data_IF_595302759596
#
_entry.id   IF_595302759596
#
_cell.length_a   1.000
_cell.length_b   1.000
_cell.length_c   1.000
_cell.angle_alpha   90.00
_cell.angle_beta   90.00
_cell.angle_gamma   90.00
#
_symmetry.space_group_name_H-M   'P 1'
#
loop_
_entity.id
_entity.type
_entity.pdbx_description
1 polymer ?
#
# COMPACT_ATOMS: atom_id res chain seq x y z
N UNK A 1 20.10 1.78 16.60
CA UNK A 1 20.64 2.91 16.72
C UNK A 1 19.14 3.13 17.84
N UNK A 2 19.93 4.11 18.86
CA UNK A 2 19.26 4.73 20.39
C UNK A 2 19.76 5.88 20.35
N UNK A 3 18.73 7.23 19.96
CA UNK A 3 18.56 8.42 20.23
C UNK A 3 17.75 8.78 21.54
N UNK A 4 18.28 9.64 21.85
CA UNK A 4 17.26 10.36 23.09
C UNK A 4 17.00 11.56 22.98
N UNK A 5 15.69 12.36 23.06
CA UNK A 5 15.49 13.64 23.07
C UNK A 5 14.60 14.48 24.26
N UNK A 6 15.43 15.11 24.65
CA UNK A 6 14.88 15.82 26.16
C UNK A 6 13.70 16.90 25.17
N UNK A 7 12.56 16.64 26.23
CA UNK A 7 11.53 17.63 25.87
C UNK A 7 11.78 19.10 26.62
N UNK A 8 11.62 20.63 25.54
CA UNK A 8 11.65 21.66 26.42
C UNK A 8 10.55 22.13 26.17
N UNK A 9 9.11 22.32 25.51
CA UNK A 9 8.30 22.52 25.82
C UNK A 9 6.84 21.33 25.31
N UNK A 10 5.85 21.83 25.85
CA UNK A 10 4.28 20.97 25.62
C UNK A 10 3.91 20.72 24.61
N UNK A 11 4.21 19.40 23.71
CA UNK A 11 3.95 19.49 22.00
C UNK A 11 3.79 17.90 22.30
N UNK A 12 2.97 17.21 20.77
CA UNK A 12 2.27 15.87 20.49
C UNK A 12 4.25 15.23 20.14
N UNK A 13 3.88 13.83 20.64
CA UNK A 13 4.93 12.97 20.71
C UNK A 13 5.30 12.85 19.06
N UNK A 14 4.38 12.78 18.11
CA UNK A 14 4.22 12.83 16.37
C UNK A 14 4.94 14.11 16.17
N UNK A 15 4.51 14.89 16.46
CA UNK A 15 5.82 16.44 16.63
C UNK A 15 6.44 16.88 16.50
N UNK A 16 6.94 16.37 17.81
CA UNK A 16 8.59 16.33 17.95
C UNK A 16 9.85 15.21 17.08
N UNK A 17 8.76 13.92 16.95
CA UNK A 17 9.39 13.50 16.37
C UNK A 17 9.88 13.64 14.81
N UNK A 18 8.74 14.45 14.75
CA UNK A 18 8.72 15.03 13.19
C UNK A 18 10.02 16.38 12.67
N UNK A 19 9.59 16.94 14.00
CA UNK A 19 11.33 17.97 14.39
C UNK A 19 12.27 18.09 14.60
N UNK A 20 12.67 17.01 15.57
CA UNK A 20 13.99 16.56 15.79
C UNK A 20 14.52 14.90 15.61
N UNK A 21 13.81 14.47 15.37
CA UNK A 21 14.51 12.91 14.86
C UNK A 21 15.37 13.37 13.52
N UNK A 22 15.05 13.56 12.27
CA UNK A 22 15.76 13.67 11.25
C UNK A 22 17.30 14.31 11.13
N UNK A 23 17.41 14.98 12.08
CA UNK A 23 18.92 15.50 12.61
C UNK A 23 19.51 15.47 13.14
N UNK A 24 18.83 14.46 14.03
CA UNK A 24 19.61 13.32 15.13
C UNK A 24 20.00 12.43 14.11
N UNK A 25 19.28 11.73 13.60
CA UNK A 25 19.46 10.26 12.83
C UNK A 25 20.90 10.72 11.95
N UNK A 26 20.67 12.04 11.48
CA UNK A 26 21.86 12.18 10.32
C UNK A 26 23.24 12.72 11.71
N UNK A 27 23.26 13.01 12.32
CA UNK A 27 24.37 13.49 12.92
C UNK A 27 25.12 11.53 13.74
N UNK A 28 23.69 10.70 14.01
CA UNK A 28 24.52 9.30 14.48
C UNK A 28 25.08 8.38 13.30
N UNK A 29 24.59 8.81 12.07
CA UNK A 29 25.30 7.69 10.97
C UNK A 29 26.47 7.91 10.22
N UNK A 30 27.48 7.32 10.44
CA UNK A 30 28.65 7.52 10.40
C UNK A 30 29.20 7.55 8.64
N UNK A 31 30.42 8.68 8.45
CA UNK A 31 30.21 9.16 7.19
C UNK A 31 31.35 8.65 6.38
N UNK A 32 31.20 7.05 6.60
CA UNK A 32 32.09 6.25 5.91
C UNK A 32 30.67 5.46 4.46
N UNK A 33 29.07 5.94 4.41
CA UNK A 33 28.79 5.40 3.16
C UNK A 33 29.36 7.07 2.44
N UNK A 34 29.96 6.89 1.72
CA UNK A 34 30.19 7.63 0.36
C UNK A 34 29.27 6.90 -0.61
N UNK A 35 28.26 7.22 -1.02
CA UNK A 35 27.52 7.30 -1.56
C UNK A 35 26.41 8.53 -1.57
N UNK A 36 26.10 9.01 -3.08
CA UNK A 36 25.88 10.25 -3.29
C UNK A 36 24.81 10.69 -2.92
N UNK A 37 23.69 10.12 -2.13
CA UNK A 37 22.38 9.75 -1.84
C UNK A 37 22.43 11.00 -0.75
N UNK A 38 21.81 11.95 -0.96
CA UNK A 38 20.82 13.02 -0.34
C UNK A 38 20.38 12.55 1.25
N UNK A 39 20.80 12.72 2.43
CA UNK A 39 20.35 12.64 3.53
C UNK A 39 19.08 11.73 3.64
N UNK A 40 18.78 10.61 4.19
CA UNK A 40 17.54 10.03 4.31
C UNK A 40 16.56 10.64 4.76
N UNK A 41 15.43 11.35 4.10
CA UNK A 41 14.27 12.04 4.55
C UNK A 41 13.73 11.42 5.60
N UNK A 42 12.91 11.54 6.62
CA UNK A 42 12.00 10.53 7.12
C UNK A 42 10.31 11.25 7.39
N UNK A 43 10.01 10.29 6.55
CA UNK A 43 8.28 10.65 5.65
C UNK A 43 7.79 10.56 7.20
N UNK A 44 6.40 11.34 7.39
CA UNK A 44 5.69 11.21 8.73
C UNK A 44 5.15 10.16 8.71
N UNK A 45 4.58 9.52 8.10
CA UNK A 45 4.25 7.45 7.60
C UNK A 45 5.33 6.83 8.55
N UNK A 46 6.45 7.31 8.49
CA UNK A 46 7.76 6.27 8.84
C UNK A 46 7.50 6.77 10.32
N UNK A 47 7.84 8.01 10.67
CA UNK A 47 7.40 8.45 12.22
C UNK A 47 6.43 7.79 13.34
N UNK A 48 5.13 7.79 11.75
CA UNK A 48 4.46 7.34 12.62
C UNK A 48 4.06 5.73 12.93
N UNK A 49 5.20 5.04 12.13
CA UNK A 49 5.25 3.37 12.28
C UNK A 49 6.13 3.42 13.22
N UNK A 50 7.01 3.75 13.82
CA UNK A 50 8.07 4.33 14.77
C UNK A 50 7.00 3.83 15.99
N UNK A 51 6.71 4.61 16.34
CA UNK A 51 5.69 4.45 17.47
C UNK A 51 4.96 3.90 17.52
N UNK A 52 4.01 3.42 16.87
CA UNK A 52 3.00 1.94 16.62
C UNK A 52 3.63 0.78 16.97
N UNK A 53 5.11 0.56 16.20
CA UNK A 53 5.54 -0.19 16.41
C UNK A 53 6.45 -0.90 18.11
N UNK A 54 6.43 0.35 18.71
CA UNK A 54 6.70 0.04 20.07
C UNK A 54 8.24 0.96 20.16
N UNK A 55 8.91 1.53 19.01
CA UNK A 55 9.99 1.94 18.96
C UNK A 55 10.64 2.83 19.58
N UNK A 56 9.36 3.41 20.34
CA UNK A 56 9.48 5.30 21.28
C UNK A 56 8.86 4.95 22.38
N UNK A 57 9.70 5.12 23.78
CA UNK A 57 9.54 5.38 24.88
C UNK A 57 9.61 6.84 25.65
N UNK A 58 8.62 6.74 26.47
CA UNK A 58 8.71 8.55 26.97
C UNK A 58 8.87 7.97 28.68
N UNK A 59 10.17 8.12 28.91
CA UNK A 59 10.50 8.71 30.64
C UNK A 59 10.52 7.20 30.80
N UNK A 60 10.67 6.11 30.46
CA UNK A 60 11.27 4.94 30.51
C UNK A 60 10.42 4.01 30.15
N UNK A 61 9.19 4.75 29.63
CA UNK A 61 7.71 3.77 29.35
C UNK A 61 7.38 3.45 27.76
N UNK A 62 7.32 2.48 27.45
CA UNK A 62 7.16 2.43 25.82
C UNK A 62 5.67 3.21 25.12
N UNK A 63 5.66 3.67 24.67
CA UNK A 63 4.61 4.85 24.13
C UNK A 63 4.37 4.58 22.50
N UNK A 64 3.14 4.26 22.23
CA UNK A 64 2.38 3.54 20.56
C UNK A 64 1.78 4.31 20.78
N UNK A 65 1.50 5.90 21.22
CA UNK A 65 0.41 6.98 20.85
C UNK A 65 0.95 7.91 20.37
N UNK A 66 1.03 8.08 18.54
CA UNK A 66 1.69 9.36 18.22
C UNK A 66 1.03 10.78 18.76
N UNK A 67 -0.42 10.93 18.88
CA UNK A 67 -0.99 11.89 19.74
C UNK A 67 -0.38 12.39 21.48
N UNK A 68 0.19 11.06 21.74
CA UNK A 68 0.43 11.19 22.51
C UNK A 68 0.90 12.83 23.17
N UNK A 69 0.74 13.72 24.03
CA UNK A 69 1.03 14.85 25.02
C UNK A 69 2.20 14.74 26.23
N UNK A 70 3.25 15.23 25.37
CA UNK A 70 4.61 15.29 25.91
C UNK A 70 4.58 16.74 27.17
N UNK A 71 5.32 16.48 28.46
CA UNK A 71 5.10 17.36 28.67
C UNK A 71 6.62 17.90 29.09
N UNK A 72 6.64 19.37 29.16
CA UNK A 72 8.48 19.93 29.53
C UNK A 72 9.00 18.99 30.16
N UNK A 73 10.42 18.89 29.80
CA UNK A 73 11.49 17.86 30.82
C UNK A 73 10.79 16.29 30.80
N UNK A 74 10.03 16.41 29.81
CA UNK A 74 10.34 14.74 29.48
C UNK A 74 11.14 14.01 28.60
N UNK A 75 11.85 12.50 28.81
CA UNK A 75 13.00 12.03 28.20
C UNK A 75 11.85 11.23 27.35
N UNK A 76 12.52 11.54 25.39
CA UNK A 76 12.08 10.84 24.61
C UNK A 76 13.59 9.65 24.06
N UNK A 77 12.98 8.51 24.11
CA UNK A 77 13.84 7.56 23.47
C UNK A 77 13.46 7.10 22.43
N UNK A 78 13.87 7.06 21.63
CA UNK A 78 13.48 6.29 20.14
C UNK A 78 14.95 5.07 19.93
N UNK A 79 14.42 4.01 19.71
CA UNK A 79 15.45 2.72 19.81
C UNK A 79 14.71 1.93 18.72
N UNK A 80 15.84 1.88 17.70
CA UNK A 80 15.29 1.34 15.93
C UNK A 80 16.39 0.77 15.37
N UNK A 81 16.26 -0.66 14.51
CA UNK A 81 17.69 -1.04 13.52
C UNK A 81 17.29 -0.06 12.57
N UNK A 82 18.25 0.70 12.43
CA UNK A 82 19.05 1.63 11.11
C UNK A 82 18.69 1.49 9.49
N UNK A 83 19.06 -0.17 9.63
CA UNK A 83 19.33 -0.42 8.28
C UNK A 83 17.87 -0.86 7.81
N UNK A 84 16.78 -1.58 8.42
CA UNK A 84 15.54 -2.18 8.58
C UNK A 84 14.98 -0.73 8.47
N UNK A 85 15.13 0.06 9.18
CA UNK A 85 14.32 1.19 8.76
C UNK A 85 14.39 2.51 7.61
N UNK A 86 15.35 2.47 7.40
CA UNK A 86 16.01 3.29 6.15
C UNK A 86 16.02 2.70 5.03
N UNK A 87 16.36 1.34 4.65
CA UNK A 87 16.54 0.61 3.83
C UNK A 87 15.06 -0.68 3.65
N UNK A 88 14.01 0.10 4.34
CA UNK A 88 13.02 -0.95 3.85
C UNK A 88 13.27 -1.12 2.14
N UNK A 89 12.77 -2.24 2.26
CA UNK A 89 12.74 -2.79 0.31
C UNK A 89 11.62 -1.87 0.18
N UNK A 90 11.54 -0.70 -0.86
CA UNK A 90 10.48 -0.27 -1.19
C UNK A 90 9.65 -0.91 -2.27
N UNK A 91 8.12 -1.14 -1.80
CA UNK A 91 7.80 -2.22 -2.94
C UNK A 91 7.74 -1.56 -4.46
N UNK A 92 8.38 -3.06 -4.87
CA UNK A 92 8.47 -3.00 -6.25
C UNK A 92 6.95 -2.98 -6.96
N UNK A 93 5.95 -1.71 -7.15
CA UNK A 93 5.90 -1.34 -7.56
C UNK A 93 5.77 -1.01 -8.89
N UNK A 94 5.22 -1.30 -10.07
CA UNK A 94 5.31 -0.66 -11.32
C UNK A 94 4.68 0.76 -11.52
N UNK A 95 5.26 1.76 -12.61
CA UNK A 95 4.88 2.57 -12.94
C UNK A 95 2.95 1.84 -14.00
N UNK A 96 2.40 2.06 -13.85
CA UNK A 96 1.22 1.82 -14.63
C UNK A 96 0.38 3.31 -15.00
N UNK A 97 0.39 3.23 -16.37
CA UNK A 97 -0.56 4.07 -16.91
C UNK A 97 -1.72 3.15 -17.94
N UNK A 98 -2.80 3.30 -17.63
CA UNK A 98 -4.01 2.55 -18.49
C UNK A 98 -3.83 3.14 -19.53
N UNK A 99 -4.26 1.68 -20.73
CA UNK A 99 -4.35 2.34 -22.26
C UNK A 99 -5.50 1.40 -22.56
N UNK A 100 -5.79 2.02 -24.34
CA UNK A 100 -7.09 0.64 -24.98
C UNK A 100 -6.70 -0.45 -24.93
N UNK A 101 -5.61 -1.07 -24.77
CA UNK A 101 -5.03 -2.31 -24.98
C UNK A 101 -5.23 -2.86 -23.71
N UNK A 102 -5.33 -2.32 -22.33
CA UNK A 102 -5.86 -2.99 -21.33
C UNK A 102 -7.18 -3.32 -20.71
N UNK A 103 -7.60 -2.98 -21.79
CA UNK A 103 -9.26 -2.69 -21.91
C UNK A 103 -9.85 -3.91 -22.32
N UNK A 104 -10.43 -5.05 -21.61
CA UNK A 104 -10.73 -6.48 -21.63
C UNK A 104 -12.25 -6.67 -22.52
N UNK A 105 -13.43 -5.35 -22.12
CA UNK A 105 -14.20 -5.27 -22.19
C UNK A 105 -14.63 -4.17 -21.83
N UNK A 106 -15.58 -3.05 -22.28
CA UNK A 106 -16.46 -1.82 -21.83
C UNK A 106 -17.46 -2.13 -22.24
N UNK A 107 -18.74 -1.62 -21.50
CA UNK A 107 -20.04 -1.02 -21.88
C UNK A 107 -20.27 -0.01 -21.07
N UNK A 108 -21.66 1.16 -20.89
CA UNK A 108 -22.16 2.11 -20.37
C UNK A 108 -21.70 2.02 -19.23
N UNK A 109 -22.20 0.78 -18.56
CA UNK A 109 -22.48 0.09 -16.94
C UNK A 109 -21.18 0.07 -16.47
N UNK A 110 -20.26 -0.80 -16.57
CA UNK A 110 -18.77 -2.08 -16.88
C UNK A 110 -17.78 -1.63 -17.29
N UNK A 111 -16.53 -1.90 -16.87
CA UNK A 111 -15.45 -2.51 -17.52
C UNK A 111 -14.85 -3.22 -16.87
N UNK A 112 -13.87 -4.18 -18.06
CA UNK A 112 -12.97 -5.36 -17.47
C UNK A 112 -11.95 -4.81 -18.16
N UNK A 113 -10.95 -4.88 -16.73
CA UNK A 113 -9.39 -4.37 -17.77
C UNK A 113 -7.96 -5.89 -17.13
N UNK A 114 -7.68 -5.72 -17.80
CA UNK A 114 -6.12 -6.38 -17.63
C UNK A 114 -5.01 -5.65 -16.62
N UNK A 115 -5.36 -6.34 -15.09
CA UNK A 115 -4.35 -5.83 -14.16
C UNK A 115 -2.89 -6.39 -14.46
N UNK A 116 -2.00 -6.08 -14.46
CA UNK A 116 -0.61 -6.11 -14.48
C UNK A 116 -0.31 -6.48 -12.87
N UNK A 117 0.53 -7.72 -12.71
CA UNK A 117 1.52 -8.31 -11.63
C UNK A 117 2.29 -7.33 -10.92
N UNK A 118 2.21 -7.03 -9.64
CA UNK A 118 2.75 -5.62 -9.08
C UNK A 118 2.31 -4.12 -8.89
N UNK A 119 1.08 -4.37 -9.14
CA UNK A 119 -0.02 -2.98 -9.41
C UNK A 119 -1.11 -3.59 -7.92
N UNK A 120 -0.80 -2.89 -7.14
CA UNK A 120 -2.11 -2.74 -6.07
C UNK A 120 -3.29 -2.28 -6.73
N UNK A 121 -4.63 -2.81 -6.52
CA UNK A 121 -6.06 -2.41 -7.22
C UNK A 121 -6.49 -1.39 -6.43
N UNK A 122 -6.19 -1.05 -4.94
CA UNK A 122 -6.92 -0.34 -4.37
C UNK A 122 -5.69 0.81 -4.00
N UNK A 123 -5.56 2.00 -3.24
CA UNK A 123 -5.35 2.92 -2.67
C UNK A 123 -4.58 2.06 -1.33
N UNK A 124 -3.65 2.02 -0.88
CA UNK A 124 -2.99 1.28 0.49
C UNK A 124 -2.75 2.32 1.17
N UNK A 125 -2.53 2.35 2.67
CA UNK A 125 -2.44 3.36 3.88
C UNK A 125 -1.12 4.01 4.08
N UNK A 126 -0.08 3.53 3.19
CA UNK A 126 0.68 4.45 2.46
C UNK A 126 0.25 5.19 0.88
N UNK A 127 -0.58 6.50 1.28
CA UNK A 127 -0.77 7.18 0.16
C UNK A 127 0.77 7.48 -0.61
N UNK A 128 -0.12 7.84 -1.53
CA UNK A 128 1.40 8.28 -2.69
C UNK A 128 1.58 6.32 -3.57
N UNK A 129 1.25 5.44 -3.38
CA UNK A 129 1.27 4.23 -4.18
C UNK A 129 -0.07 4.02 -5.52
N UNK A 130 0.83 4.52 -6.89
CA UNK A 130 0.23 3.92 -7.62
C UNK A 130 -0.84 2.82 -7.94
N UNK A 131 -1.87 2.53 -8.36
CA UNK A 131 -3.14 1.89 -7.82
C UNK A 131 -3.71 1.59 -9.11
N UNK A 132 -4.62 0.18 -9.51
CA UNK A 132 -5.61 -0.01 -10.64
C UNK A 132 -6.46 1.06 -10.91
N UNK A 133 -7.12 1.28 -9.41
CA UNK A 133 -8.57 2.04 -9.84
C UNK A 133 -8.50 3.42 -9.68
N UNK A 134 -7.40 4.19 -9.25
CA UNK A 134 -7.39 5.90 -9.86
C UNK A 134 -6.69 5.85 -11.13
N UNK A 135 -5.55 4.63 -11.79
CA UNK A 135 -5.65 4.39 -13.33
C UNK A 135 -6.81 4.01 -14.25
N UNK A 136 -8.08 3.85 -13.72
CA UNK A 136 -9.33 3.35 -14.43
C UNK A 136 -10.40 4.30 -14.57
N UNK A 137 -9.85 5.35 -13.25
CA UNK A 137 -10.67 6.43 -12.92
C UNK A 137 -10.14 7.92 -14.17
N UNK A 138 -8.49 7.68 -14.11
CA UNK A 138 -8.01 8.94 -14.92
C UNK A 138 -8.53 8.88 -16.29
N UNK A 139 -8.54 6.98 -17.16
CA UNK A 139 -8.28 7.00 -17.64
C UNK A 139 -9.78 7.27 -18.59
N UNK A 140 -10.93 6.72 -17.53
CA UNK A 140 -12.06 7.53 -17.94
C UNK A 140 -12.37 8.62 -18.07
N UNK A 141 -11.70 9.37 -17.29
CA UNK A 141 -11.97 10.68 -17.47
C UNK A 141 -11.32 11.94 -18.34
N UNK A 142 -10.25 10.98 -18.81
CA UNK A 142 -9.43 11.93 -19.83
C UNK A 142 -10.17 11.47 -20.97
N UNK A 143 -10.87 10.64 -21.25
CA UNK A 143 -11.71 10.37 -22.68
C UNK A 143 -13.29 11.23 -22.38
N UNK A 144 -13.49 12.07 -21.59
CA UNK A 144 -14.67 12.33 -20.99
C UNK A 144 -13.92 13.77 -20.45
N UNK A 145 -13.83 14.92 -21.50
CA UNK A 145 -13.31 15.81 -21.00
C UNK A 145 -14.11 17.21 -20.86
N UNK A 146 -15.55 16.57 -20.69
CA UNK A 146 -16.71 17.76 -20.27
C UNK A 146 -17.18 17.52 -18.60
N UNK A 147 -16.20 16.26 -18.02
CA UNK A 147 -16.26 16.26 -16.91
C UNK A 147 -15.74 17.25 -16.14
N UNK A 148 -16.51 17.84 -15.36
CA UNK A 148 -16.00 18.57 -14.18
C UNK A 148 -15.36 18.05 -12.91
N UNK A 149 -16.05 16.53 -12.62
CA UNK A 149 -15.24 16.01 -11.12
C UNK A 149 -14.92 14.67 -11.78
N UNK A 150 -13.99 13.71 -11.04
CA UNK A 150 -13.76 12.57 -11.60
C UNK A 150 -14.82 11.49 -12.11
N UNK A 151 -15.12 10.38 -12.69
CA UNK A 151 -16.18 9.49 -12.73
C UNK A 151 -16.07 8.84 -12.00
N UNK A 152 -17.67 8.10 -11.30
CA UNK A 152 -17.43 6.77 -10.68
C UNK A 152 -17.09 5.81 -11.09
N UNK A 153 -15.79 5.16 -10.48
CA UNK A 153 -15.49 3.62 -10.72
C UNK A 153 -15.52 3.42 -9.36
N UNK A 154 -16.60 2.17 -9.52
CA UNK A 154 -16.90 1.02 -7.84
C UNK A 154 -15.81 -0.39 -8.49
N UNK A 155 -15.14 -0.36 -7.35
CA UNK A 155 -14.38 -1.89 -7.15
C UNK A 155 -15.22 -2.97 -6.84
N UNK A 156 -15.54 -4.20 -7.67
CA UNK A 156 -16.27 -5.07 -7.34
C UNK A 156 -15.36 -6.70 -6.98
N UNK A 157 -14.26 -6.03 -7.13
CA UNK A 157 -13.44 -7.31 -6.35
C UNK A 157 -11.61 -6.98 -6.53
N UNK A 158 -11.08 -7.44 -5.80
CA UNK A 158 -9.61 -7.63 -5.96
C UNK A 158 -8.53 -8.78 -6.05
N UNK A 159 -7.37 -8.55 -6.68
CA UNK A 159 -6.51 -9.16 -7.06
C UNK A 159 -5.54 -8.43 -5.96
N UNK A 160 -4.53 -9.39 -5.23
CA UNK A 160 -3.40 -9.62 -4.99
C UNK A 160 -2.36 -8.49 -5.61
N UNK A 161 -1.76 -8.02 -4.85
CA UNK A 161 -0.36 -6.75 -5.78
C UNK A 161 0.54 -7.39 -6.53
N UNK A 162 0.84 -8.97 -6.46
CA UNK A 162 1.38 -10.09 -7.31
C UNK A 162 0.78 -10.71 -8.08
N UNK A 163 -0.43 -10.45 -7.78
CA UNK A 163 -1.41 -11.35 -9.12
C UNK A 163 -1.75 -10.50 -10.17
N UNK A 164 -1.53 -11.12 -11.09
CA UNK A 164 -2.25 -10.14 -12.53
C UNK A 164 -3.24 -10.73 -12.92
N UNK A 165 -3.91 -10.43 -13.93
CA UNK A 165 -5.01 -10.84 -14.29
C UNK A 165 -6.67 -10.30 -14.74
N UNK A 166 -7.68 -10.31 -14.89
CA UNK A 166 -8.71 -9.51 -14.79
C UNK A 166 -9.92 -9.26 -13.78
N UNK A 167 -9.72 -7.64 -13.90
CA UNK A 167 -11.04 -7.07 -12.64
C UNK A 167 -11.93 -6.61 -13.50
N UNK A 168 -12.78 -6.29 -12.66
CA UNK A 168 -14.35 -5.37 -12.94
C UNK A 168 -14.38 -4.71 -11.99
N UNK A 169 -15.06 -3.05 -13.01
CA UNK A 169 -15.03 -2.13 -12.18
C UNK A 169 -16.48 -1.66 -12.71
N UNK A 170 -17.36 -1.32 -12.00
CA UNK A 170 -18.64 -0.51 -12.01
C UNK A 170 -18.78 1.11 -12.63
N UNK A 171 -19.11 1.44 -13.76
CA UNK A 171 -19.04 3.40 -13.96
C UNK A 171 -19.87 3.75 -13.88
N UNK A 172 -21.27 2.87 -13.49
CA UNK A 172 -22.10 3.67 -12.92
C UNK A 172 -22.49 3.06 -11.55
N UNK A 173 -22.57 4.38 -10.72
CA UNK A 173 -23.09 4.03 -8.97
C UNK A 173 -24.50 3.35 -9.06
N UNK A 174 -25.54 3.35 -10.10
CA UNK A 174 -26.76 2.72 -10.61
C UNK A 174 -26.89 1.34 -10.44
N UNK A 175 -26.03 0.64 -11.23
CA UNK A 175 -25.47 -0.82 -10.62
C UNK A 175 -24.35 -1.55 -9.59
N UNK A 176 -24.16 -0.37 -9.22
CA UNK A 176 -22.95 -1.17 -8.19
C UNK A 176 -23.28 -2.09 -7.21
N UNK A 177 -24.82 -1.91 -6.60
CA UNK A 177 -25.37 -2.77 -5.64
C UNK A 177 -25.20 -4.19 -6.53
N UNK A 178 -26.53 -4.60 -7.54
CA UNK A 178 -26.90 -5.08 -8.10
C UNK A 178 -25.72 -6.14 -8.66
N UNK A 179 -24.42 -5.39 -8.86
CA UNK A 179 -23.19 -6.32 -9.71
C UNK A 179 -22.51 -6.59 -7.96
N UNK A 180 -22.60 -6.02 -6.96
CA UNK A 180 -22.04 -6.55 -5.73
C UNK A 180 -23.00 -7.70 -5.28
N UNK A 181 -24.50 -7.86 -5.52
CA UNK A 181 -25.00 -8.79 -4.70
C UNK A 181 -25.01 -10.23 -6.21
N UNK A 182 -24.58 -9.91 -7.16
CA UNK A 182 -23.70 -10.68 -8.30
C UNK A 182 -22.28 -11.81 -7.56
N UNK A 183 -21.48 -11.28 -7.33
CA UNK A 183 -20.33 -11.64 -6.31
C UNK A 183 -20.77 -12.14 -5.47
N UNK A 184 -21.69 -11.15 -4.40
CA UNK A 184 -22.13 -12.05 -2.96
C UNK A 184 -22.72 -13.35 -3.55
N UNK A 185 -23.53 -13.54 -4.50
CA UNK A 185 -24.28 -14.88 -5.06
C UNK A 185 -23.39 -16.32 -5.36
N UNK A 186 -22.01 -15.70 -5.64
CA UNK A 186 -20.75 -16.48 -6.45
C UNK A 186 -21.82 -16.99 -8.02
N UNK A 187 -22.42 -16.09 -8.76
CA UNK A 187 -23.19 -16.76 -9.60
C UNK A 187 -22.79 -16.33 -10.93
N UNK A 188 -21.19 -16.71 -10.91
CA UNK A 188 -20.26 -16.42 -12.12
C UNK A 188 -19.01 -17.53 -11.72
N UNK A 189 -18.26 -17.37 -12.14
CA UNK A 189 -16.95 -18.39 -12.32
C UNK A 189 -16.08 -17.85 -11.99
N UNK A 190 -15.19 -17.56 -11.24
CA UNK A 190 -13.54 -16.91 -11.51
C UNK A 190 -12.49 -18.12 -11.59
N UNK A 191 -11.19 -17.68 -12.19
CA UNK A 191 -10.51 -19.12 -13.03
C UNK A 191 -9.50 -18.40 -13.00
N UNK A 192 -8.04 -18.92 -12.33
CA UNK A 192 -7.16 -18.75 -12.16
C UNK A 192 -5.77 -19.60 -12.89
N UNK A 193 -5.00 -19.30 -13.42
CA UNK A 193 -4.05 -20.11 -14.46
C UNK A 193 -2.41 -19.91 -12.99
N UNK A 194 -1.84 -21.15 -12.36
CA UNK A 194 -1.17 -20.68 -11.83
C UNK A 194 -0.11 -21.77 -11.98
N UNK A 195 1.30 -21.49 -12.02
CA UNK A 195 2.44 -22.47 -11.67
C UNK A 195 2.46 -22.68 -10.15
N UNK A 196 2.31 -24.11 -9.45
CA UNK A 196 2.63 -24.36 -8.36
C UNK A 196 3.58 -25.29 -8.03
N UNK A 197 4.68 -25.22 -7.18
CA UNK A 197 5.75 -25.94 -6.64
C UNK A 197 5.44 -27.23 -6.23
N UNK A 198 5.59 -28.68 -6.59
CA UNK A 198 5.29 -29.79 -6.04
C UNK A 198 5.56 -29.69 -4.54
N UNK A 199 4.45 -29.60 -3.86
CA UNK A 199 4.96 -29.98 -1.83
C UNK A 199 5.71 -31.40 -2.12
N UNK A 200 6.64 -31.61 -1.27
CA UNK A 200 7.45 -32.19 -0.72
C UNK A 200 6.40 -32.78 0.59
N UNK A 201 5.67 -34.36 -0.33
CA UNK A 201 4.59 -34.74 0.07
C UNK A 201 5.37 -35.97 1.55
N UNK A 202 5.01 -35.63 2.77
CA UNK A 202 5.37 -36.27 4.05
C UNK A 202 4.44 -37.20 4.31
N UNK A 203 4.19 -38.43 3.04
CA UNK A 203 3.38 -39.94 3.64
C UNK A 203 2.19 -39.39 3.49
N UNK A 204 1.49 -38.81 2.71
CA UNK A 204 0.12 -39.05 2.01
C UNK A 204 -0.39 -37.99 0.68
N UNK A 205 -1.13 -39.15 -0.25
CA UNK A 205 -1.98 -38.92 -1.68
C UNK A 205 -1.29 -37.03 -2.09
N UNK A 206 -0.63 -36.99 -2.58
CA UNK A 206 -0.31 -35.16 -2.80
C UNK A 206 -1.60 -35.01 -4.33
N UNK A 207 -2.66 -34.40 -3.83
CA UNK A 207 -3.99 -33.37 -4.14
C UNK A 207 -3.50 -32.25 -4.97
N UNK A 208 -2.28 -32.49 -5.85
CA UNK A 208 -2.27 -31.06 -6.55
C UNK A 208 -3.63 -30.74 -7.28
N UNK A 209 -4.56 -29.64 -6.94
CA UNK A 209 -5.78 -29.32 -7.09
C UNK A 209 -5.58 -27.61 -7.59
N UNK A 210 -4.83 -27.19 -8.67
CA UNK A 210 -5.18 -25.81 -9.03
C UNK A 210 -5.99 -26.47 -10.72
N UNK A 211 -6.82 -27.04 -11.02
CA UNK A 211 -7.54 -26.75 -12.42
C UNK A 211 -8.46 -26.16 -11.88
N UNK A 212 -8.79 -24.44 -12.35
CA UNK A 212 -9.41 -23.70 -13.34
C UNK A 212 -8.87 -23.23 -14.34
N UNK A 213 -9.78 -23.11 -15.74
CA UNK A 213 -9.46 -22.20 -16.74
C UNK A 213 -10.13 -21.03 -17.47
N UNK A 214 -9.52 -20.38 -17.32
CA UNK A 214 -10.84 -18.91 -17.46
C UNK A 214 -10.25 -18.73 -19.39
N UNK A 215 -11.99 -18.97 -19.64
CA UNK A 215 -11.88 -18.69 -21.12
C UNK A 215 -13.73 -17.42 -20.69
N UNK A 216 -13.26 -16.44 -20.79
CA UNK A 216 -14.33 -15.64 -21.32
C UNK A 216 -15.12 -16.01 -22.79
N UNK A 217 -16.44 -16.15 -22.68
CA UNK A 217 -16.97 -16.48 -23.67
C UNK A 217 -17.76 -15.69 -23.68
#
# INVERSE_FOLDING_TARGET
MLIKILVNKTCRLDELLREELPARVQAEMPSSSTNSYSSPAISNSKIRRLILAGSVSVNGRQCRRPAFELRGRSEVIVDFEAEKFFFEKQPDDIDFVMTETDVLYEDQNLIFVNKPAFLPVEQTITGNRKNLHDAVVDFLWKRNPELRNPPYVGIMHRLDRETSGVILFTKNRAVNKAVHDIFEAHSFTKIYKAVVVPAKTLGGRAANLLKKVILLQ
#
